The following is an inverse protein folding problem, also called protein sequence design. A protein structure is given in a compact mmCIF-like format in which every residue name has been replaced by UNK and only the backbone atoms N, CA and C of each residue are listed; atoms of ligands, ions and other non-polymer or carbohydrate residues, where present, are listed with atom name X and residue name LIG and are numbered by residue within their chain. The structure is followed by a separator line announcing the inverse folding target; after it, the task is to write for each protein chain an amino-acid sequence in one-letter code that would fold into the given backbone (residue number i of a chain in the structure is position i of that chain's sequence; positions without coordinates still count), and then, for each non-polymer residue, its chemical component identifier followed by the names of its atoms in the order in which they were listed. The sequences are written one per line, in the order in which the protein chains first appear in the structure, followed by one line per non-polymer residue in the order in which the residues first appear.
data_IF_547024854454
#
_entry.id   IF_547024854454
#
_cell.length_a   1.000
_cell.length_b   1.000
_cell.length_c   1.000
_cell.angle_alpha   90.00
_cell.angle_beta   90.00
_cell.angle_gamma   90.00
#
_symmetry.space_group_name_H-M   'P 1'
#
loop_
_entity.id
_entity.type
_entity.pdbx_description
1 polymer ?
#
# COMPACT_ATOMS: atom_id res chain seq x y z
N UNK A 1 19.25 -16.37 6.48
CA UNK A 1 19.86 -15.98 5.00
C UNK A 1 21.18 -16.09 5.23
N UNK A 2 22.39 -16.42 4.13
CA UNK A 2 23.59 -16.53 4.47
C UNK A 2 24.29 -14.69 4.87
N UNK A 3 25.05 -15.10 5.91
CA UNK A 3 25.96 -13.84 6.76
C UNK A 3 27.06 -13.56 5.78
N UNK A 4 27.48 -14.83 5.09
CA UNK A 4 28.66 -14.66 4.68
C UNK A 4 28.07 -13.38 3.24
N UNK A 5 27.47 -13.39 2.89
CA UNK A 5 27.01 -12.44 1.39
C UNK A 5 26.57 -10.92 1.84
N UNK A 6 26.13 -10.80 3.04
CA UNK A 6 25.96 -9.57 3.79
C UNK A 6 27.38 -9.05 4.39
N UNK A 7 28.26 -9.75 4.60
CA UNK A 7 29.45 -9.03 4.93
C UNK A 7 30.77 -8.93 3.84
N UNK A 8 30.26 -9.69 3.03
CA UNK A 8 30.82 -9.80 1.67
C UNK A 8 30.62 -8.40 1.18
N UNK A 9 29.09 -8.20 0.85
CA UNK A 9 28.12 -7.16 0.93
C UNK A 9 29.24 -5.24 1.53
N UNK A 10 28.95 -5.98 2.94
CA UNK A 10 29.25 -4.51 3.73
C UNK A 10 30.26 -4.49 3.21
N UNK A 11 31.59 -5.07 3.22
CA UNK A 11 32.75 -4.93 3.32
C UNK A 11 33.47 -4.54 2.01
N UNK A 12 32.55 -4.57 0.69
CA UNK A 12 32.85 -4.08 -0.82
C UNK A 12 32.55 -3.02 -0.89
N UNK A 13 31.37 -2.46 -0.05
CA UNK A 13 30.60 -1.12 -0.68
C UNK A 13 31.00 -0.26 1.00
N UNK A 14 32.38 -0.79 1.74
CA UNK A 14 32.00 0.09 2.95
C UNK A 14 33.05 1.55 2.61
N UNK A 15 33.40 1.95 1.62
CA UNK A 15 34.23 3.15 1.14
C UNK A 15 33.15 3.74 0.64
N UNK A 16 31.84 3.35 0.28
CA UNK A 16 30.71 4.11 -0.55
C UNK A 16 29.79 4.69 0.69
N UNK A 17 29.85 3.75 1.80
CA UNK A 17 29.10 4.30 3.27
C UNK A 17 30.11 5.23 3.69
N UNK A 18 31.58 5.16 3.96
CA UNK A 18 32.09 5.85 4.90
C UNK A 18 32.62 7.35 3.71
N UNK A 19 32.39 7.27 2.84
CA UNK A 19 32.95 8.41 1.44
C UNK A 19 32.11 9.21 1.40
N UNK A 20 30.42 9.29 1.71
CA UNK A 20 29.74 10.13 0.80
C UNK A 20 28.89 11.03 2.33
N UNK A 21 29.91 12.17 1.97
CA UNK A 21 29.13 13.34 2.39
C UNK A 21 27.65 13.15 1.48
N UNK A 22 26.88 13.53 2.86
CA UNK A 22 25.52 14.19 2.36
C UNK A 22 25.69 15.33 1.44
N UNK A 23 24.77 15.38 0.45
CA UNK A 23 24.90 16.61 -0.64
C UNK A 23 24.37 17.56 0.97
N UNK A 24 24.89 19.41 0.60
CA UNK A 24 25.06 20.71 0.70
C UNK A 24 23.16 20.86 0.92
N UNK A 25 23.39 20.93 2.44
CA UNK A 25 21.87 21.22 2.46
C UNK A 25 20.78 20.30 2.78
N UNK A 26 21.32 18.85 2.70
CA UNK A 26 19.95 17.82 3.14
C UNK A 26 19.46 18.19 4.21
N UNK A 27 20.34 18.65 5.54
CA UNK A 27 20.28 18.49 6.62
C UNK A 27 18.90 19.75 6.78
N UNK A 28 19.54 20.84 5.93
CA UNK A 28 18.62 21.81 5.97
C UNK A 28 16.90 22.03 5.64
N UNK A 29 17.50 21.04 4.99
CA UNK A 29 15.79 20.37 4.17
C UNK A 29 15.27 19.78 5.25
N UNK A 30 15.52 18.72 6.13
CA UNK A 30 15.13 17.72 6.95
C UNK A 30 14.68 18.93 8.20
N UNK A 31 15.62 19.65 8.65
CA UNK A 31 15.29 20.88 9.00
C UNK A 31 14.00 21.05 8.98
N UNK A 32 13.58 22.00 7.82
CA UNK A 32 12.63 22.56 6.99
C UNK A 32 11.78 21.82 7.20
N UNK A 33 11.52 20.32 6.75
CA UNK A 33 10.29 19.19 6.95
C UNK A 33 9.16 18.92 8.49
N UNK A 34 10.78 19.07 9.45
CA UNK A 34 10.52 18.84 10.84
C UNK A 34 9.78 20.12 11.19
N UNK A 35 10.10 21.05 10.86
CA UNK A 35 9.53 22.23 11.33
C UNK A 35 8.28 22.78 10.82
N UNK A 36 8.48 22.39 9.37
CA UNK A 36 7.16 22.58 8.78
C UNK A 36 6.17 21.93 8.91
N UNK A 37 6.21 20.33 9.16
CA UNK A 37 4.50 19.59 9.63
C UNK A 37 3.93 19.96 10.90
N UNK A 38 4.05 21.22 11.64
CA UNK A 38 3.01 21.41 13.11
C UNK A 38 3.95 22.92 13.73
N UNK A 39 3.07 23.72 13.28
CA UNK A 39 2.69 24.88 14.26
C UNK A 39 3.76 26.41 14.15
N UNK A 40 3.23 27.27 13.70
CA UNK A 40 1.74 27.79 14.36
C UNK A 40 1.83 28.13 15.48
N UNK A 41 2.65 29.23 16.58
CA UNK A 41 2.34 29.48 17.27
C UNK A 41 1.49 28.86 18.19
N UNK A 42 2.07 28.39 19.38
CA UNK A 42 1.35 28.29 20.44
C UNK A 42 2.02 26.91 21.25
N UNK A 43 2.74 26.75 22.14
CA UNK A 43 2.67 26.21 23.57
C UNK A 43 2.07 24.93 23.33
N UNK A 44 2.34 23.66 22.23
CA UNK A 44 2.20 22.22 22.70
C UNK A 44 3.76 21.57 22.50
N UNK A 45 3.85 21.08 23.73
CA UNK A 45 5.15 20.18 23.79
C UNK A 45 4.83 18.90 22.94
N UNK A 46 6.20 19.05 22.48
CA UNK A 46 6.83 17.79 21.49
C UNK A 46 6.65 16.27 22.05
N UNK A 47 5.72 15.74 21.62
CA UNK A 47 5.37 14.58 21.84
C UNK A 47 6.94 13.37 22.25
N UNK A 48 7.76 13.78 21.02
CA UNK A 48 8.96 13.13 21.04
C UNK A 48 10.20 13.82 21.92
N UNK A 49 10.18 14.71 22.42
CA UNK A 49 10.78 15.55 23.26
C UNK A 49 10.66 15.36 24.28
N UNK A 50 9.09 15.25 24.57
CA UNK A 50 8.86 14.28 26.36
C UNK A 50 9.00 13.17 26.20
N UNK A 51 9.04 12.32 25.62
CA UNK A 51 9.27 11.18 25.52
C UNK A 51 11.02 10.73 25.19
N UNK A 52 11.68 11.35 25.03
CA UNK A 52 13.15 11.70 24.95
C UNK A 52 13.27 11.66 26.32
N UNK A 53 13.23 12.86 26.53
CA UNK A 53 13.32 13.97 27.96
C UNK A 53 13.08 12.56 29.26
N UNK A 54 11.92 11.73 29.16
CA UNK A 54 11.61 10.89 29.90
C UNK A 54 12.25 9.85 30.43
N UNK A 55 12.63 9.29 28.76
CA UNK A 55 13.71 8.19 28.67
C UNK A 55 15.06 8.40 29.10
N UNK A 56 15.24 9.70 29.12
CA UNK A 56 16.76 9.50 29.04
C UNK A 56 17.94 8.82 29.93
N UNK A 57 17.05 8.80 31.26
CA UNK A 57 18.19 8.11 32.05
C UNK A 57 18.32 6.73 31.51
N UNK A 58 17.00 6.37 31.20
CA UNK A 58 17.38 4.72 30.72
C UNK A 58 18.48 4.33 29.55
N UNK A 59 18.20 5.39 28.52
CA UNK A 59 19.12 5.49 27.25
C UNK A 59 20.83 5.66 28.17
N UNK A 60 20.84 6.26 29.01
CA UNK A 60 22.80 7.01 29.53
C UNK A 60 23.02 5.69 30.12
N UNK A 61 21.90 4.54 30.70
CA UNK A 61 22.43 3.91 32.05
C UNK A 61 22.01 2.36 31.59
N UNK A 62 21.44 2.21 30.59
CA UNK A 62 20.79 0.65 30.11
C UNK A 62 22.46 0.35 30.09
N UNK A 63 22.76 -0.77 30.64
CA UNK A 63 23.75 -1.66 30.53
C UNK A 63 23.01 -2.71 29.26
N UNK A 64 23.72 -2.68 27.91
CA UNK A 64 22.96 -4.13 26.91
C UNK A 64 23.12 -5.14 27.56
N UNK A 65 22.04 -6.29 27.43
CA UNK A 65 22.18 -7.21 27.89
C UNK A 65 23.46 -8.33 27.84
N UNK A 66 24.04 -8.81 28.88
CA UNK A 66 25.59 -9.38 28.55
C UNK A 66 26.30 -10.27 27.53
N UNK A 67 25.33 -10.83 26.72
CA UNK A 67 25.37 -11.34 25.29
C UNK A 67 25.62 -10.79 23.97
N UNK A 68 25.39 -9.53 24.44
CA UNK A 68 25.27 -8.20 23.50
C UNK A 68 26.25 -7.44 23.41
N UNK A 69 26.57 -7.37 24.88
CA UNK A 69 27.70 -6.70 25.15
C UNK A 69 29.32 -7.26 24.97
N UNK A 70 28.91 -8.53 25.16
CA UNK A 70 29.81 -9.37 24.45
C UNK A 70 30.26 -9.53 23.31
N UNK A 71 29.19 -9.62 22.90
CA UNK A 71 29.06 -9.66 21.22
C UNK A 71 30.14 -7.97 20.18
N UNK A 72 30.12 -6.89 21.05
CA UNK A 72 30.10 -6.11 20.47
C UNK A 72 31.37 -5.59 21.03
N UNK A 73 31.74 -5.84 22.05
CA UNK A 73 33.30 -5.47 22.77
C UNK A 73 34.41 -7.07 22.51
N UNK A 74 34.30 -7.99 22.31
CA UNK A 74 35.33 -9.20 22.05
C UNK A 74 35.90 -8.17 20.88
N UNK A 75 37.50 -9.06 21.26
CA UNK A 75 38.17 -8.47 20.33
C UNK A 75 38.33 -9.30 19.50
N UNK A 76 38.58 -8.86 18.09
CA UNK A 76 38.31 -9.83 16.73
C UNK A 76 39.33 -11.07 16.77
N UNK A 77 39.97 -11.38 17.73
CA UNK A 77 41.02 -12.51 17.54
C UNK A 77 40.46 -14.01 18.15
N UNK A 78 38.96 -13.53 18.64
CA UNK A 78 38.74 -15.07 19.39
C UNK A 78 37.66 -16.55 18.46
N UNK A 79 37.40 -15.87 16.73
CA UNK A 79 36.45 -16.85 16.11
C UNK A 79 37.35 -17.21 15.05
N UNK A 80 38.40 -17.65 15.16
CA UNK A 80 39.09 -18.75 13.70
C UNK A 80 39.06 -20.12 14.28
N UNK A 81 37.82 -20.45 14.51
CA UNK A 81 37.42 -22.07 14.00
C UNK A 81 38.12 -22.43 12.81
N UNK A 82 39.37 -23.00 12.01
CA UNK A 82 39.71 -23.40 11.09
C UNK A 82 38.85 -24.80 10.90
N UNK A 83 38.15 -24.68 9.51
CA UNK A 83 37.78 -26.30 9.09
C UNK A 83 38.45 -26.33 7.72
N UNK A 84 39.14 -27.53 7.92
CA UNK A 84 39.65 -28.03 7.00
C UNK A 84 39.18 -28.13 5.32
N UNK A 85 39.45 -27.71 4.64
CA UNK A 85 39.07 -28.40 3.01
C UNK A 85 39.52 -29.40 2.90
N UNK A 86 38.50 -30.70 2.53
CA UNK A 86 38.29 -31.61 1.53
C UNK A 86 37.55 -31.79 0.43
N UNK A 87 38.55 -32.62 -0.45
CA UNK A 87 38.50 -32.06 -2.12
C UNK A 87 36.72 -32.44 -2.63
N UNK A 88 36.24 -31.97 -3.90
CA UNK A 88 35.46 -32.52 -4.67
C UNK A 88 35.12 -33.90 -5.18
N UNK A 89 34.43 -34.28 -5.03
CA UNK A 89 33.89 -35.51 -6.10
C UNK A 89 32.37 -35.46 -5.71
N UNK A 90 31.19 -35.58 -7.02
CA UNK A 90 30.22 -36.21 -7.32
C UNK A 90 29.14 -34.73 -7.81
N UNK A 91 29.88 -34.21 -9.17
CA UNK A 91 28.26 -34.11 -10.30
C UNK A 91 27.62 -35.42 -10.80
N UNK A 92 26.68 -35.19 -10.53
CA UNK A 92 25.83 -36.00 -10.76
C UNK A 92 23.78 -36.29 -9.96
N UNK A 93 23.98 -35.89 -9.22
CA UNK A 93 22.56 -35.83 -8.60
C UNK A 93 22.22 -34.23 -8.40
N UNK A 94 22.64 -33.47 -9.33
CA UNK A 94 21.50 -32.25 -8.95
C UNK A 94 20.66 -31.42 -9.99
N UNK A 95 20.32 -32.76 -11.24
CA UNK A 95 18.95 -32.76 -11.66
C UNK A 95 17.97 -33.05 -11.44
N UNK A 96 17.63 -34.11 -10.12
CA UNK A 96 16.26 -34.17 -9.89
C UNK A 96 15.87 -33.54 -8.40
N UNK A 97 16.41 -32.75 -7.88
CA UNK A 97 15.85 -32.01 -6.82
C UNK A 97 15.19 -30.53 -7.30
N UNK A 98 15.76 -29.89 -8.79
CA UNK A 98 15.11 -28.63 -9.20
C UNK A 98 13.83 -29.05 -9.68
N UNK A 99 13.27 -30.19 -9.80
CA UNK A 99 11.60 -30.55 -10.06
C UNK A 99 10.91 -30.43 -9.06
N UNK A 100 11.46 -30.71 -7.91
CA UNK A 100 10.27 -30.67 -6.87
C UNK A 100 10.43 -29.31 -6.01
N UNK A 101 11.09 -28.32 -5.99
CA UNK A 101 11.53 -26.85 -5.23
C UNK A 101 10.21 -25.98 -6.03
N UNK A 102 10.64 -26.13 -7.65
CA UNK A 102 9.43 -25.19 -8.00
C UNK A 102 8.14 -25.40 -7.99
N UNK A 103 7.66 -26.42 -7.98
CA UNK A 103 6.23 -27.01 -7.38
C UNK A 103 5.68 -26.52 -6.05
N UNK A 104 7.13 -26.28 -5.23
CA UNK A 104 6.41 -26.02 -3.67
C UNK A 104 6.57 -24.05 -3.53
N UNK A 105 7.13 -23.80 -4.63
CA UNK A 105 7.24 -22.12 -5.05
C UNK A 105 6.20 -21.83 -5.80
N UNK A 106 5.63 -22.41 -6.89
CA UNK A 106 4.72 -22.17 -7.18
C UNK A 106 3.19 -22.26 -6.04
N UNK A 107 3.56 -23.55 -5.51
CA UNK A 107 2.22 -23.53 -4.33
C UNK A 107 2.43 -22.47 -3.20
N UNK A 108 3.79 -22.12 -3.03
CA UNK A 108 3.99 -21.12 -1.91
C UNK A 108 4.04 -19.79 -2.30
N UNK A 109 3.26 -19.50 -3.78
CA UNK A 109 3.12 -18.32 -4.67
C UNK A 109 1.45 -18.15 -4.68
N UNK A 110 1.07 -19.30 -5.06
CA UNK A 110 -0.05 -19.74 -4.85
C UNK A 110 -1.15 -19.28 -3.99
N UNK A 111 -0.52 -20.33 -2.90
CA UNK A 111 -1.01 -19.92 -1.37
C UNK A 111 -0.90 -18.23 -0.66
N UNK A 112 0.32 -17.83 -1.37
CA UNK A 112 0.65 -16.39 -0.28
C UNK A 112 -0.15 -15.57 -1.34
N UNK A 113 -0.50 -15.62 -2.65
CA UNK A 113 -1.31 -14.50 -3.19
C UNK A 113 -2.66 -14.96 -3.19
N UNK A 114 -2.91 -16.21 -3.30
CA UNK A 114 -4.68 -16.72 -3.34
C UNK A 114 -5.20 -17.32 -1.79
N UNK A 115 -4.27 -17.15 0.00
CA UNK A 115 -5.07 -17.01 0.75
C UNK A 115 -5.32 -15.28 1.10
N UNK A 116 -4.72 -14.58 0.47
CA UNK A 116 -4.71 -13.04 0.94
C UNK A 116 -5.90 -12.07 0.36
N UNK A 117 -6.19 -12.57 -1.20
CA UNK A 117 -7.26 -12.14 -1.83
C UNK A 117 -8.48 -13.10 -2.03
N UNK A 118 -8.12 -14.91 -2.23
CA UNK A 118 -9.53 -15.60 -2.11
C UNK A 118 -10.02 -15.77 -0.61
N UNK A 119 -9.46 -15.66 0.42
CA UNK A 119 -10.50 -15.43 1.71
C UNK A 119 -11.57 -14.38 1.93
N UNK A 120 -10.94 -13.47 0.86
CA UNK A 120 -12.03 -11.75 1.06
C UNK A 120 -13.17 -12.10 -0.04
N UNK A 121 -12.75 -12.80 -1.08
CA UNK A 121 -13.08 -12.99 -1.99
C UNK A 121 -14.55 -13.81 -1.99
N UNK A 122 -13.97 -14.76 -1.30
CA UNK A 122 -15.23 -15.89 -0.96
C UNK A 122 -16.09 -15.28 0.05
N UNK A 123 -15.55 -14.75 1.50
CA UNK A 123 -16.52 -13.60 2.06
C UNK A 123 -17.72 -13.11 1.31
N UNK A 124 -16.72 -11.93 0.77
CA UNK A 124 -17.94 -11.11 -0.36
C UNK A 124 -18.72 -11.64 -1.33
N UNK A 125 -18.29 -12.74 -1.73
CA UNK A 125 -19.20 -13.95 -2.45
C UNK A 125 -20.53 -14.09 -1.79
N UNK A 126 -20.53 -14.38 -0.96
CA UNK A 126 -21.41 -14.98 0.64
C UNK A 126 -22.57 -13.51 0.93
N UNK A 127 -21.65 -12.30 1.38
CA UNK A 127 -22.45 -11.46 1.39
C UNK A 127 -23.36 -10.90 0.53
N UNK A 128 -22.52 -10.81 -1.14
CA UNK A 128 -23.59 -10.23 -2.20
C UNK A 128 -24.83 -11.55 -2.59
N UNK A 129 -25.02 -12.64 -2.30
CA UNK A 129 -25.75 -14.08 -2.10
C UNK A 129 -26.93 -13.47 -1.11
N UNK A 130 -26.63 -13.53 0.32
CA UNK A 130 -27.19 -12.53 1.22
C UNK A 130 -27.97 -11.69 0.67
N UNK A 131 -27.31 -10.49 0.32
CA UNK A 131 -27.80 -9.77 -0.05
C UNK A 131 -28.71 -9.48 -0.98
N UNK A 132 -28.53 -9.95 -2.09
CA UNK A 132 -29.79 -10.16 -3.22
C UNK A 132 -30.96 -10.41 -2.86
N UNK A 133 -30.54 -11.88 -2.16
CA UNK A 133 -32.20 -12.82 -1.57
C UNK A 133 -32.84 -11.72 -0.33
N UNK A 134 -31.98 -10.25 -0.11
CA UNK A 134 -32.38 -9.80 0.92
C UNK A 134 -33.40 -8.07 0.20
N UNK A 135 -31.95 -8.05 -0.92
CA UNK A 135 -33.15 -6.93 -1.06
C UNK A 135 -32.25 -6.86 -3.14
N UNK A 136 -33.04 -7.56 -4.12
CA UNK A 136 -32.93 -7.54 -5.09
C UNK A 136 -32.47 -6.44 -6.02
N UNK A 137 -33.31 -5.02 -5.87
CA UNK A 137 -33.03 -4.11 -6.26
C UNK A 137 -31.40 -3.23 -6.21
N UNK A 138 -31.15 -3.41 -5.04
CA UNK A 138 -30.10 -3.29 -4.26
C UNK A 138 -28.51 -3.46 -4.90
N UNK A 139 -29.19 -5.07 -4.66
CA UNK A 139 -28.27 -5.62 -5.85
C UNK A 139 -27.84 -5.53 -7.09
N UNK A 140 -28.76 -5.07 -7.88
CA UNK A 140 -28.93 -4.71 -9.53
C UNK A 140 -28.54 -3.50 -8.88
N UNK A 141 -28.59 -2.28 -8.67
CA UNK A 141 -27.76 -0.95 -8.59
C UNK A 141 -26.26 -0.97 -8.33
N UNK A 142 -25.52 -1.76 -7.23
CA UNK A 142 -24.72 -2.22 -6.70
C UNK A 142 -23.51 -3.10 -7.88
N UNK A 143 -24.27 -3.53 -8.86
CA UNK A 143 -23.77 -4.45 -10.04
C UNK A 143 -23.25 -3.57 -10.65
N UNK A 144 -24.29 -2.30 -11.23
CA UNK A 144 -24.66 -1.63 -11.97
C UNK A 144 -23.42 -0.32 -11.69
N UNK A 145 -23.08 0.47 -10.51
CA UNK A 145 -22.15 1.15 -9.96
C UNK A 145 -20.98 0.35 -9.97
N UNK A 146 -20.77 -0.62 -9.70
CA UNK A 146 -19.60 -1.60 -9.70
C UNK A 146 -18.66 -1.49 -10.82
N UNK A 147 -19.44 -2.48 -11.89
CA UNK A 147 -19.22 -1.87 -13.46
C UNK A 147 -18.96 -0.80 -13.75
N UNK A 148 -19.68 0.21 -13.90
CA UNK A 148 -19.34 1.85 -14.21
C UNK A 148 -18.09 2.64 -13.76
N UNK A 149 -17.78 2.07 -12.12
CA UNK A 149 -15.98 2.66 -11.72
C UNK A 149 -15.76 1.87 -12.32
N UNK A 150 -15.50 0.53 -12.29
CA UNK A 150 -14.14 -0.11 -13.13
C UNK A 150 -13.98 0.14 -14.13
N UNK A 151 -14.54 0.81 -15.19
CA UNK A 151 -14.92 1.05 -16.36
C UNK A 151 -13.86 2.64 -16.48
N UNK A 152 -14.66 3.58 -15.65
CA UNK A 152 -14.02 4.90 -15.23
C UNK A 152 -12.53 5.09 -14.43
N UNK A 153 -12.19 3.92 -13.12
CA UNK A 153 -11.14 3.97 -13.35
C UNK A 153 -9.87 3.46 -13.60
N UNK A 154 -10.50 2.71 -15.24
CA UNK A 154 -9.66 2.08 -16.08
C UNK A 154 -9.51 3.84 -17.22
N UNK A 155 -10.31 4.32 -17.21
CA UNK A 155 -9.64 5.20 -18.11
C UNK A 155 -8.78 6.77 -17.26
N UNK A 156 -9.21 6.59 -15.96
CA UNK A 156 -8.58 7.91 -14.74
C UNK A 156 -6.89 6.96 -15.24
N UNK A 157 -6.84 5.81 -14.28
CA UNK A 157 -5.26 5.05 -14.66
C UNK A 157 -4.40 5.20 -15.69
N UNK A 158 -5.12 5.15 -17.05
CA UNK A 158 -4.45 5.70 -17.86
C UNK A 158 -4.08 6.76 -18.47
N UNK A 159 -4.62 7.55 -17.57
CA UNK A 159 -4.76 9.10 -18.24
C UNK A 159 -3.52 9.55 -17.24
N UNK A 160 -3.69 8.98 -15.55
CA UNK A 160 -2.81 9.43 -14.34
C UNK A 160 -2.69 8.01 -13.67
N UNK A 161 -1.46 7.70 -13.57
CA UNK A 161 -1.28 6.38 -12.11
C UNK A 161 -0.74 7.25 -11.07
N UNK A 162 -1.46 7.96 -10.45
CA UNK A 162 -1.58 8.60 -9.39
C UNK A 162 -1.63 7.30 -8.02
N UNK A 163 -0.82 7.12 -6.97
CA UNK A 163 -0.61 6.14 -6.37
C UNK A 163 -1.65 6.66 -4.76
N UNK A 164 -2.04 7.84 -4.82
CA UNK A 164 -2.13 8.58 -3.64
C UNK A 164 -4.18 7.99 -4.11
N UNK A 165 -4.33 8.06 -4.92
CA UNK A 165 -5.72 8.07 -5.72
C UNK A 165 -5.76 6.60 -5.59
N UNK A 166 -5.25 5.87 -5.78
CA UNK A 166 -5.45 3.87 -5.56
C UNK A 166 -5.52 3.94 -4.23
N UNK A 167 -4.97 4.81 -3.32
CA UNK A 167 -4.82 4.40 -2.03
C UNK A 167 -6.72 4.44 -1.28
N UNK A 168 -6.80 5.65 -1.44
CA UNK A 168 -7.95 6.49 -1.43
C UNK A 168 -9.37 5.47 -1.69
N UNK A 169 -9.03 5.32 -3.02
CA UNK A 169 -10.11 4.63 -3.33
C UNK A 169 -10.30 3.36 -3.04
N UNK A 170 -8.84 2.51 -2.76
CA UNK A 170 -9.08 1.42 -1.78
C UNK A 170 -9.50 1.40 -0.43
N UNK A 171 -9.29 2.95 0.43
CA UNK A 171 -10.00 2.96 1.78
C UNK A 171 -11.62 2.75 1.37
N UNK A 172 -12.08 3.67 0.60
CA UNK A 172 -13.41 3.71 0.13
C UNK A 172 -14.32 2.25 -0.20
N UNK A 173 -13.76 1.35 -0.56
CA UNK A 173 -14.01 0.31 -1.19
C UNK A 173 -14.05 -0.52 0.29
N UNK A 174 -12.54 -0.53 1.59
CA UNK A 174 -12.80 -1.37 2.10
C UNK A 174 -14.38 -0.61 3.00
N UNK A 175 -14.32 0.57 3.81
CA UNK A 175 -15.47 1.17 3.79
C UNK A 175 -17.04 0.57 3.33
N UNK A 176 -16.65 0.49 2.37
CA UNK A 176 -18.42 0.33 1.61
C UNK A 176 -18.78 -1.20 1.71
N UNK A 177 -17.35 -2.45 1.94
CA UNK A 177 -17.15 -3.58 2.78
C UNK A 177 -18.03 -3.72 3.84
N UNK A 178 -17.74 -2.73 4.46
CA UNK A 178 -18.32 -2.85 6.19
C UNK A 178 -19.45 -2.73 6.39
N UNK A 179 -19.91 -1.22 5.75
CA UNK A 179 -21.46 -1.24 4.88
C UNK A 179 -22.22 -2.65 4.60
N UNK A 180 -21.94 -2.86 3.54
CA UNK A 180 -22.35 -4.38 3.75
C UNK A 180 -22.24 -5.37 4.51
N UNK A 181 -21.75 -5.32 5.31
CA UNK A 181 -21.90 -5.83 6.42
C UNK A 181 -22.74 -5.97 7.26
N UNK A 182 -22.62 -4.09 7.82
CA UNK A 182 -24.00 -4.19 9.05
C UNK A 182 -25.22 -4.17 8.39
N UNK A 183 -25.48 -3.71 7.00
CA UNK A 183 -26.71 -4.19 6.08
C UNK A 183 -27.62 -5.28 6.22
N UNK A 184 -26.35 -6.46 6.36
CA UNK A 184 -27.07 -7.98 6.78
C UNK A 184 -27.86 -7.85 8.28
N UNK A 185 -26.81 -7.10 9.25
CA UNK A 185 -27.06 -7.13 10.46
C UNK A 185 -28.17 -6.87 11.30
N UNK A 186 -28.37 -5.49 10.79
CA UNK A 186 -29.72 -4.20 10.95
C UNK A 186 -31.27 -4.78 10.44
N UNK A 187 -31.63 -4.59 11.45
CA UNK A 187 -32.86 -4.67 11.46
C UNK A 187 -33.85 -4.37 10.15
N UNK A 188 -34.68 -4.56 9.11
CA UNK A 188 -35.38 -4.18 8.34
C UNK A 188 -35.74 -2.84 8.67
N UNK A 189 -36.04 -2.08 9.36
CA UNK A 189 -36.30 -0.66 9.74
C UNK A 189 -35.58 0.40 9.58
N UNK A 190 -34.23 -0.41 9.88
CA UNK A 190 -32.74 0.57 10.24
C UNK A 190 -32.36 0.54 8.42
N UNK A 191 -32.48 -0.78 7.66
CA UNK A 191 -31.59 -0.88 6.21
C UNK A 191 -31.88 0.13 5.36
N UNK A 192 -32.80 1.04 5.28
CA UNK A 192 -33.10 1.95 4.09
C UNK A 192 -31.80 3.28 4.40
N UNK A 193 -31.18 3.10 5.71
CA UNK A 193 -30.57 4.59 5.78
C UNK A 193 -28.98 4.25 5.15
N UNK A 194 -29.07 3.17 5.78
CA UNK A 194 -27.54 1.77 5.01
C UNK A 194 -27.91 1.80 3.43
N UNK A 195 -28.73 1.55 2.92
CA UNK A 195 -29.04 0.92 1.65
C UNK A 195 -28.50 2.58 1.04
N UNK A 196 -29.27 3.48 1.48
CA UNK A 196 -29.17 4.77 0.73
C UNK A 196 -27.61 5.24 1.20
N UNK A 197 -27.13 5.31 2.02
CA UNK A 197 -25.69 5.57 2.51
C UNK A 197 -24.56 4.71 1.65
N UNK A 198 -24.88 3.64 1.04
CA UNK A 198 -24.24 2.97 0.11
C UNK A 198 -23.62 3.32 -0.93
N UNK A 199 -25.14 3.46 -1.45
CA UNK A 199 -25.62 4.01 -2.69
C UNK A 199 -25.29 5.23 -3.35
N UNK A 200 -25.24 6.53 -2.19
CA UNK A 200 -24.36 7.92 -1.86
C UNK A 200 -22.88 7.32 -2.25
N UNK A 201 -22.28 6.72 -1.55
CA UNK A 201 -20.82 6.33 -2.07
C UNK A 201 -20.57 5.70 -3.10
N UNK A 202 -21.22 5.14 -3.94
CA UNK A 202 -21.07 4.32 -5.14
C UNK A 202 -21.56 6.08 -5.96
N UNK A 203 -22.26 6.74 -6.06
CA UNK A 203 -22.32 7.91 -6.90
C UNK A 203 -21.01 8.70 -6.31
N UNK A 204 -20.67 9.01 -4.70
CA UNK A 204 -19.38 9.96 -4.71
C UNK A 204 -18.08 9.58 -6.12
N UNK A 205 -17.65 8.10 -4.99
CA UNK A 205 -17.00 7.29 -6.24
C UNK A 205 -16.65 7.86 -7.54
N UNK A 206 -17.87 7.44 -7.95
CA UNK A 206 -18.25 7.91 -9.50
C UNK A 206 -17.98 9.19 -10.01
N UNK A 207 -18.34 10.43 -9.22
CA UNK A 207 -18.58 11.50 -9.55
C UNK A 207 -16.69 12.30 -9.41
N UNK A 208 -15.69 11.36 -8.43
CA UNK A 208 -14.39 11.58 -8.03
C UNK A 208 -13.55 11.40 -9.63
N UNK A 209 -14.06 10.10 -9.48
CA UNK A 209 -13.91 9.40 -10.98
C UNK A 209 -13.77 10.20 -12.46
N UNK A 210 -14.99 10.55 -12.45
CA UNK A 210 -15.38 11.42 -13.31
C UNK A 210 -14.88 12.87 -13.77
N UNK A 211 -14.79 13.62 -12.40
CA UNK A 211 -14.33 15.11 -12.23
C UNK A 211 -12.55 14.86 -12.41
N UNK A 212 -12.00 13.98 -11.98
CA UNK A 212 -10.70 13.74 -12.44
C UNK A 212 -10.13 13.32 -13.71
N UNK A 213 -11.27 12.68 -14.24
CA UNK A 213 -10.98 12.58 -15.95
C UNK A 213 -10.91 14.17 -16.84
N UNK A 214 -12.56 15.18 -16.14
CA UNK A 214 -12.40 16.30 -16.81
C UNK A 214 -11.35 17.42 -16.51
N UNK A 215 -10.17 17.02 -15.59
CA UNK A 215 -9.28 18.12 -15.44
C UNK A 215 -8.12 17.73 -15.77
N UNK A 216 -7.84 15.84 -16.61
CA UNK A 216 -7.20 15.62 -17.47
C UNK A 216 -7.98 15.06 -19.05
N UNK A 217 -8.13 16.23 -19.62
CA UNK A 217 -9.03 15.46 -21.34
C UNK A 217 -7.60 15.13 -22.03
N UNK A 218 -8.07 14.18 -22.07
CA UNK A 218 -6.98 13.37 -23.49
C UNK A 218 -7.25 14.26 -24.32
N UNK A 219 -6.07 14.82 -24.93
CA UNK A 219 -4.91 14.81 -25.92
C UNK A 219 -5.50 14.36 -27.30
N UNK A 220 -6.00 13.24 -27.63
CA UNK A 220 -6.05 12.60 -28.37
C UNK A 220 -8.02 12.48 -28.86
N UNK A 221 -9.14 12.56 -28.18
CA UNK A 221 -9.99 12.93 -28.21
C UNK A 221 -10.17 13.88 -29.60
N UNK A 222 -10.66 13.53 -30.33
CA UNK A 222 -11.32 14.03 -31.80
C UNK A 222 -12.29 15.25 -31.37
N UNK A 223 -11.77 16.72 -31.31
CA UNK A 223 -12.18 17.78 -30.71
C UNK A 223 -13.93 18.10 -31.62
N UNK A 224 -14.96 17.90 -30.66
CA UNK A 224 -15.94 17.81 -31.18
C UNK A 224 -15.93 19.23 -31.96
N UNK A 225 -16.65 19.50 -32.89
CA UNK A 225 -16.25 20.87 -33.62
C UNK A 225 -17.62 21.89 -32.67
N UNK A 226 -17.05 22.60 -32.40
CA UNK A 226 -18.04 23.88 -31.77
C UNK A 226 -19.56 24.06 -32.65
N UNK A 227 -20.34 23.72 -31.55
CA UNK A 227 -21.62 24.26 -32.19
C UNK A 227 -21.67 25.70 -32.42
N UNK A 228 -21.90 25.99 -33.78
CA UNK A 228 -22.08 27.30 -33.98
C UNK A 228 -23.80 27.18 -34.04
N UNK A 229 -24.30 28.08 -33.04
CA UNK A 229 -25.58 28.58 -32.60
C UNK A 229 -26.05 29.40 -33.89
N UNK A 230 -26.26 29.20 -35.01
CA UNK A 230 -26.99 30.07 -35.97
C UNK A 230 -28.05 30.65 -35.73
N UNK A 231 -28.02 31.62 -34.87
CA UNK A 231 -29.17 32.84 -34.84
C UNK A 231 -29.68 33.25 -35.89
N UNK A 232 -31.28 32.79 -36.68
CA UNK A 232 -31.34 33.35 -37.13
C UNK A 232 -32.23 34.47 -36.82
N UNK A 233 -31.50 35.69 -37.77
CA UNK A 233 -32.25 36.79 -37.36
C UNK A 233 -33.12 37.11 -38.50
N UNK A 234 -34.61 37.37 -37.77
CA UNK A 234 -35.79 37.73 -37.84
C UNK A 234 -35.97 39.44 -37.44
N UNK A 235 -35.71 40.19 -38.78
CA UNK A 235 -35.92 41.20 -39.19
C UNK A 235 -36.63 41.72 -40.21
N UNK A 236 -37.67 42.38 -40.13
CA UNK A 236 -38.63 42.39 -40.97
C UNK A 236 -40.22 42.47 -41.07
#
# INVERSE_FOLDING_TARGET
MNHDQLERFIRENRGDFDGDTPPAGLWNRIQTSLTNDGGGDGERQDPLAEFIVKNREAFETATPPPRLAEALFAPAAASVKTLQRRPRRRRRFLGYLMAVAASFLLLFLAYTFGTRTGYRAGQEMQVAEQLEAMNPELAEAERFYRQRIASEFTKVSQLNDDPQLRHDLQQIDEATEQLRRELLEVPVSQRHVLVNQLIATYRTKLDILLRIQQHFPNPNAPAEPASTTNIPSHES
#
